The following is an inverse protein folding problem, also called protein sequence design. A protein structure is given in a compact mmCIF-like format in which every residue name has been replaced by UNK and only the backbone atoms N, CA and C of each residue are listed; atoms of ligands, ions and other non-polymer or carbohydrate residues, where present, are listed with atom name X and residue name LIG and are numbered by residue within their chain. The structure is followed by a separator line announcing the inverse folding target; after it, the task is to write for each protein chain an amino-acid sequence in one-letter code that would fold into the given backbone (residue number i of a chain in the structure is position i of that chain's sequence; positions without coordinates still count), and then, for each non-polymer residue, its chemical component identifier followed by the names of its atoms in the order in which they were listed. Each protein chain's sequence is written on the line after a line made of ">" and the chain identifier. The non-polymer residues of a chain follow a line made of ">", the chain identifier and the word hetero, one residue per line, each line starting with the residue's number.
data_IF_256688961639
#
_entry.id   IF_256688961639
#
_cell.length_a   1.000
_cell.length_b   1.000
_cell.length_c   1.000
_cell.angle_alpha   90.00
_cell.angle_beta   90.00
_cell.angle_gamma   90.00
#
_symmetry.space_group_name_H-M   'P 1'
#
loop_
_entity.id
_entity.type
_entity.pdbx_description
1 polymer ?
#
# COMPACT_ATOMS: atom_id res chain seq x y z
N UNK A 1 16.31 -2.69 -11.76
CA UNK A 1 15.26 -3.50 -12.83
C UNK A 1 14.36 -3.02 -13.61
N UNK A 2 13.82 -1.29 -13.92
CA UNK A 2 13.35 -1.14 -15.15
C UNK A 2 14.32 -1.15 -15.97
N UNK A 3 15.44 -0.87 -16.45
CA UNK A 3 16.16 -1.46 -17.70
C UNK A 3 16.61 -2.78 -18.57
N UNK A 4 16.07 -3.42 -17.57
CA UNK A 4 15.60 -4.78 -17.77
C UNK A 4 13.96 -4.93 -18.45
N UNK A 5 13.03 -3.93 -17.30
CA UNK A 5 11.74 -4.42 -17.64
C UNK A 5 11.28 -3.64 -19.02
N UNK A 6 12.06 -2.37 -19.15
CA UNK A 6 11.27 -1.35 -20.34
C UNK A 6 11.70 -2.06 -21.62
N UNK A 7 12.54 -2.82 -22.06
CA UNK A 7 13.15 -3.17 -23.34
C UNK A 7 12.05 -4.45 -23.36
N UNK A 8 11.91 -5.24 -22.61
CA UNK A 8 10.93 -6.60 -22.84
C UNK A 8 9.89 -6.33 -22.76
N UNK A 9 8.98 -5.07 -21.90
CA UNK A 9 8.11 -4.58 -22.53
C UNK A 9 7.58 -4.09 -23.72
N UNK A 10 8.84 -3.48 -24.49
CA UNK A 10 8.65 -3.34 -26.16
C UNK A 10 8.52 -4.33 -26.77
N UNK A 11 9.76 -5.26 -26.34
CA UNK A 11 9.20 -6.55 -27.16
C UNK A 11 7.86 -7.24 -27.64
N UNK A 12 7.47 -7.34 -26.47
CA UNK A 12 6.09 -7.62 -26.28
C UNK A 12 4.80 -6.86 -27.01
N UNK A 13 5.37 -5.60 -26.42
CA UNK A 13 4.42 -4.69 -27.49
C UNK A 13 4.50 -4.97 -29.11
N UNK A 14 5.82 -5.37 -29.85
CA UNK A 14 6.25 -5.54 -31.10
C UNK A 14 5.31 -7.24 -31.79
N UNK A 15 4.86 -7.62 -30.32
CA UNK A 15 4.25 -8.88 -30.66
C UNK A 15 5.32 -10.30 -30.54
N UNK A 16 6.43 -10.02 -30.51
CA UNK A 16 8.02 -10.99 -29.79
C UNK A 16 7.49 -11.44 -28.69
N UNK A 17 6.57 -12.37 -28.54
CA UNK A 17 6.16 -13.13 -27.10
C UNK A 17 7.33 -13.95 -26.44
N UNK A 18 8.21 -14.36 -27.75
CA UNK A 18 9.13 -15.88 -27.23
C UNK A 18 10.66 -15.45 -26.92
N UNK A 19 10.67 -13.93 -27.17
CA UNK A 19 12.02 -13.38 -26.51
C UNK A 19 12.27 -12.89 -25.17
N UNK A 20 13.22 -13.58 -24.46
CA UNK A 20 13.04 -13.05 -23.03
C UNK A 20 14.38 -12.99 -22.72
N UNK A 21 14.75 -11.99 -21.63
CA UNK A 21 15.92 -11.65 -21.43
C UNK A 21 16.26 -12.24 -20.28
N UNK A 22 17.67 -13.16 -20.64
CA UNK A 22 17.83 -13.91 -19.64
C UNK A 22 18.43 -13.40 -17.97
N UNK A 23 18.62 -12.40 -17.90
CA UNK A 23 18.65 -11.23 -16.29
C UNK A 23 17.30 -11.26 -15.85
N UNK A 24 15.71 -12.02 -16.52
CA UNK A 24 14.69 -12.04 -15.70
C UNK A 24 14.76 -12.56 -15.29
N UNK A 25 14.20 -13.00 -14.37
CA UNK A 25 13.82 -14.40 -13.36
C UNK A 25 12.65 -14.33 -13.05
N UNK A 26 12.16 -12.85 -13.34
CA UNK A 26 10.36 -13.03 -12.91
C UNK A 26 9.29 -13.57 -14.19
N UNK A 27 8.35 -14.01 -13.69
CA UNK A 27 7.26 -13.97 -15.23
C UNK A 27 6.27 -13.14 -15.57
N UNK A 28 5.86 -13.12 -16.69
CA UNK A 28 5.96 -11.94 -17.80
C UNK A 28 4.27 -11.57 -17.31
N UNK A 29 4.17 -11.50 -16.24
CA UNK A 29 2.42 -10.93 -15.93
C UNK A 29 2.39 -9.38 -15.91
N UNK A 30 3.54 -8.42 -15.80
CA UNK A 30 3.37 -7.10 -15.86
C UNK A 30 3.24 -7.10 -17.50
N UNK A 31 4.22 -7.70 -18.34
CA UNK A 31 4.48 -6.91 -19.79
C UNK A 31 3.21 -7.42 -20.32
N UNK A 32 2.88 -8.64 -19.84
CA UNK A 32 1.13 -8.81 -20.56
C UNK A 32 0.15 -8.22 -19.78
N UNK A 33 0.29 -7.66 -18.78
CA UNK A 33 -1.21 -6.86 -18.46
C UNK A 33 -0.91 -5.37 -18.98
N UNK A 34 0.61 -4.62 -19.39
CA UNK A 34 0.84 -3.45 -19.45
C UNK A 34 -0.01 -3.58 -21.69
N UNK A 35 0.45 -5.07 -21.72
CA UNK A 35 0.47 -4.79 -23.27
C UNK A 35 -1.27 -5.11 -23.53
N UNK A 36 -2.34 -5.90 -22.39
CA UNK A 36 -3.74 -5.69 -22.50
C UNK A 36 -4.37 -5.11 -22.45
N UNK A 37 -3.75 -3.85 -21.47
CA UNK A 37 -4.17 -2.30 -21.70
C UNK A 37 -3.90 -1.23 -22.68
N UNK A 38 -2.38 -1.72 -23.59
CA UNK A 38 -1.66 -0.73 -24.51
C UNK A 38 -2.29 -0.72 -25.60
N UNK A 39 -2.43 -2.45 -25.97
CA UNK A 39 -3.26 -2.61 -27.38
C UNK A 39 -4.47 -2.48 -27.93
N UNK A 40 -5.64 -2.39 -27.17
CA UNK A 40 -6.91 -1.61 -27.77
C UNK A 40 -6.92 -0.47 -27.37
N UNK A 41 -5.94 0.08 -27.07
CA UNK A 41 -5.62 1.72 -26.80
C UNK A 41 -5.41 1.70 -28.07
N UNK A 42 -3.99 1.39 -28.57
CA UNK A 42 -3.43 1.64 -30.01
C UNK A 42 -4.54 1.63 -30.81
N UNK A 43 -5.07 0.45 -31.06
CA UNK A 43 -6.34 -0.13 -31.96
C UNK A 43 -7.11 1.62 -32.19
N UNK A 44 -7.88 2.40 -30.89
CA UNK A 44 -8.83 3.08 -30.83
C UNK A 44 -7.91 4.47 -31.18
N UNK A 45 -6.48 4.65 -30.86
CA UNK A 45 -6.07 5.91 -31.06
C UNK A 45 -5.65 5.82 -32.70
N UNK A 46 -5.45 5.12 -33.14
CA UNK A 46 -5.22 4.97 -34.99
C UNK A 46 -3.35 4.74 -35.26
N UNK A 47 -3.23 4.06 -33.87
CA UNK A 47 -1.55 4.41 -34.48
C UNK A 47 -0.82 6.00 -33.90
N UNK A 48 -1.33 6.72 -33.39
CA UNK A 48 -0.59 7.97 -33.96
C UNK A 48 0.36 8.50 -32.99
N UNK A 49 0.00 7.68 -31.81
CA UNK A 49 0.60 7.81 -30.15
C UNK A 49 1.55 6.38 -30.08
N UNK A 50 2.90 7.07 -29.84
CA UNK A 50 3.90 5.42 -29.43
C UNK A 50 3.34 5.18 -27.66
N UNK A 51 2.34 4.10 -27.48
CA UNK A 51 1.75 3.92 -26.25
C UNK A 51 2.86 2.95 -25.41
N UNK A 52 3.89 2.54 -26.00
CA UNK A 52 5.00 1.68 -25.88
C UNK A 52 5.89 2.49 -25.60
N UNK A 53 5.90 3.49 -24.77
CA UNK A 53 6.82 4.35 -24.21
C UNK A 53 6.55 3.86 -22.93
N UNK A 54 8.18 4.82 -22.05
CA UNK A 54 8.15 4.42 -20.63
C UNK A 54 7.08 5.02 -20.29
N UNK A 55 6.60 6.13 -20.43
CA UNK A 55 5.75 7.03 -19.50
C UNK A 55 3.95 5.80 -19.44
N UNK A 56 4.13 5.73 -20.49
CA UNK A 56 2.57 4.45 -20.99
C UNK A 56 2.86 3.36 -19.88
N UNK A 57 4.13 2.69 -20.44
CA UNK A 57 4.34 1.45 -19.41
C UNK A 57 4.29 1.83 -17.93
N UNK A 58 5.11 2.74 -17.45
CA UNK A 58 5.08 3.45 -16.28
C UNK A 58 3.79 3.44 -15.63
N UNK A 59 2.53 3.79 -16.38
CA UNK A 59 1.03 4.43 -15.77
C UNK A 59 0.47 3.16 -16.03
N UNK A 60 1.09 1.73 -16.77
CA UNK A 60 0.29 0.67 -16.03
C UNK A 60 0.12 0.38 -13.92
N UNK A 61 1.66 1.19 -13.52
CA UNK A 61 1.60 0.64 -11.94
C UNK A 61 0.97 1.64 -11.27
N UNK A 62 0.46 3.25 -12.17
CA UNK A 62 0.08 4.05 -11.30
C UNK A 62 -1.71 3.77 -11.43
N UNK A 63 -2.03 2.81 -12.20
CA UNK A 63 -3.28 1.94 -12.43
C UNK A 63 -3.67 0.97 -11.13
N UNK A 64 -2.42 0.58 -11.13
CA UNK A 64 -2.47 -0.71 -10.04
C UNK A 64 -2.69 0.05 -8.58
N UNK A 65 -1.86 1.11 -8.20
CA UNK A 65 -1.71 2.44 -7.10
C UNK A 65 -3.62 2.74 -6.73
N UNK A 66 -4.02 3.02 -7.84
CA UNK A 66 -5.44 3.63 -7.72
C UNK A 66 -6.38 2.26 -7.58
N UNK A 67 -5.77 1.47 -7.85
CA UNK A 67 -6.58 0.24 -7.63
C UNK A 67 -6.27 -0.42 -6.10
N UNK A 68 -5.03 -0.24 -5.69
CA UNK A 68 -4.66 -0.81 -4.42
C UNK A 68 -4.87 0.16 -3.59
N UNK A 69 -5.82 1.40 -3.42
CA UNK A 69 -6.14 1.95 -2.43
C UNK A 69 -7.51 1.85 -2.50
N UNK A 70 -8.20 1.35 -3.43
CA UNK A 70 -10.02 0.72 -3.42
C UNK A 70 -10.20 -0.57 -2.60
N UNK A 71 -8.75 -1.54 -2.85
CA UNK A 71 -8.57 -2.65 -2.33
C UNK A 71 -9.04 -2.44 -0.88
N UNK A 72 -7.28 -1.53 -0.71
CA UNK A 72 -7.71 -1.47 0.87
C UNK A 72 -8.08 -0.75 1.57
N UNK A 73 -9.28 0.30 0.93
CA UNK A 73 -10.21 1.19 2.03
C UNK A 73 -11.59 0.16 1.76
N UNK A 74 -11.86 -0.97 0.80
CA UNK A 74 -12.43 -2.02 1.43
C UNK A 74 -12.34 -3.56 2.16
N UNK A 75 -11.10 -3.51 2.12
CA UNK A 75 -10.51 -4.30 3.33
C UNK A 75 -10.59 -3.85 4.71
N UNK A 76 -10.19 -2.13 5.00
CA UNK A 76 -10.54 -1.70 6.24
C UNK A 76 -12.00 -1.47 6.39
N UNK A 77 -13.10 -0.95 5.60
CA UNK A 77 -14.37 -1.23 5.77
C UNK A 77 -14.51 -3.14 6.54
N UNK A 78 -14.29 -3.87 6.20
CA UNK A 78 -14.56 -5.25 6.54
C UNK A 78 -13.62 -5.46 7.84
N UNK A 79 -12.92 -4.91 7.77
CA UNK A 79 -12.22 -4.99 9.95
C UNK A 79 -12.63 -4.07 10.47
N UNK A 80 -13.23 -2.61 10.34
CA UNK A 80 -13.50 -1.65 10.91
C UNK A 80 -15.21 -0.93 10.83
N UNK A 81 -15.68 -1.84 10.64
CA UNK A 81 -17.47 -1.33 10.13
C UNK A 81 -17.87 -0.46 10.50
N UNK A 82 -17.61 -0.01 12.06
CA UNK A 82 -18.12 1.20 13.27
C UNK A 82 -17.42 1.99 13.12
N UNK A 83 -15.86 2.34 12.32
CA UNK A 83 -15.12 3.35 12.13
C UNK A 83 -15.60 4.04 11.41
N UNK A 84 -15.55 5.42 11.08
CA UNK A 84 -15.83 6.84 10.51
C UNK A 84 -15.30 6.00 9.02
N UNK A 85 -16.09 6.52 7.61
CA UNK A 85 -15.74 7.01 5.91
C UNK A 85 -14.64 7.43 6.04
N UNK A 86 -14.76 8.52 6.12
CA UNK A 86 -13.58 9.37 5.91
C UNK A 86 -12.22 9.25 6.82
N UNK A 87 -12.22 8.67 7.56
CA UNK A 87 -10.97 8.07 8.96
C UNK A 87 -10.38 6.93 8.01
N UNK A 88 -11.14 5.56 7.51
CA UNK A 88 -10.91 4.99 6.64
C UNK A 88 -10.25 5.09 5.63
N UNK A 89 -10.96 5.90 4.98
CA UNK A 89 -10.17 6.60 3.50
C UNK A 89 -9.47 7.39 3.35
N UNK A 90 -9.18 8.04 4.71
CA UNK A 90 -7.56 8.72 5.07
C UNK A 90 -6.90 7.69 5.15
N UNK A 91 -7.05 6.40 5.90
CA UNK A 91 -5.95 5.44 6.56
C UNK A 91 -5.40 4.38 5.50
N UNK A 92 -6.39 4.28 4.58
CA UNK A 92 -5.95 3.62 3.44
C UNK A 92 -5.28 4.53 2.09
N UNK A 93 -5.65 5.58 1.85
CA UNK A 93 -4.53 6.42 1.05
C UNK A 93 -3.02 6.19 1.76
N UNK A 94 -3.37 6.83 2.82
CA UNK A 94 -1.53 6.65 3.55
C UNK A 94 -1.35 5.26 3.23
N UNK A 95 -1.57 4.18 3.75
CA UNK A 95 -1.29 2.81 3.40
C UNK A 95 -0.99 2.78 1.97
N UNK A 96 -2.05 3.39 0.91
CA UNK A 96 -1.40 3.32 -0.27
C UNK A 96 -0.23 3.83 -1.17
N UNK A 97 0.05 5.26 -0.17
CA UNK A 97 1.07 6.02 -0.48
C UNK A 97 1.98 5.71 0.56
N UNK A 98 2.08 4.84 1.02
CA UNK A 98 3.28 4.26 1.94
C UNK A 98 4.61 4.09 1.24
N UNK A 99 5.51 5.23 1.99
CA UNK A 99 7.08 5.52 1.22
C UNK A 99 7.39 4.83 0.10
N UNK A 100 7.46 3.16 1.00
CA UNK A 100 8.24 2.34 -0.25
C UNK A 100 7.24 2.05 -1.36
N UNK A 101 5.71 1.56 -1.20
CA UNK A 101 4.72 1.93 -2.21
C UNK A 101 4.80 2.82 -3.23
N UNK A 102 5.30 4.12 -2.78
CA UNK A 102 5.37 5.19 -3.79
C UNK A 102 6.25 4.92 -4.34
N UNK A 103 7.48 5.06 -4.25
CA UNK A 103 8.37 4.52 -5.12
C UNK A 103 8.18 3.71 -6.40
N UNK A 104 7.82 2.50 -5.90
CA UNK A 104 7.31 1.63 -7.14
C UNK A 104 6.11 1.83 -8.09
N UNK A 105 5.10 2.64 -7.61
CA UNK A 105 4.36 2.95 -8.47
C UNK A 105 4.27 4.01 -9.86
N UNK A 106 5.78 4.42 -9.55
CA UNK A 106 6.21 5.57 -10.38
C UNK A 106 7.14 5.01 -11.93
N UNK A 107 7.55 3.58 -11.13
CA UNK A 107 8.70 2.72 -11.70
C UNK A 107 8.03 1.85 -12.69
N UNK A 108 8.31 1.40 -13.67
CA UNK A 108 8.00 -0.30 -14.28
C UNK A 108 8.33 -0.92 -14.08
N UNK A 109 7.94 -1.60 -12.34
CA UNK A 109 8.19 -2.92 -11.67
C UNK A 109 6.92 -3.29 -11.34
N UNK A 110 7.28 -5.34 -10.87
CA UNK A 110 6.90 -5.84 -10.94
C UNK A 110 5.67 -5.78 -9.52
N UNK A 111 6.19 -5.10 -8.54
CA UNK A 111 6.28 -4.91 -7.09
C UNK A 111 4.52 -4.13 -6.93
N UNK A 112 4.07 -3.38 -7.47
CA UNK A 112 2.94 -2.71 -7.56
C UNK A 112 1.68 -3.60 -8.23
N UNK A 113 2.04 -3.95 -8.90
CA UNK A 113 0.67 -4.72 -9.35
C UNK A 113 0.94 -6.47 -8.87
N UNK A 114 1.77 -7.17 -8.10
CA UNK A 114 2.08 -8.01 -7.05
C UNK A 114 1.49 -7.44 -6.14
N UNK A 115 1.63 -6.75 -5.26
CA UNK A 115 1.15 -6.04 -4.30
C UNK A 115 -1.15 -6.25 -3.97
N UNK A 116 -0.68 -5.35 -5.15
CA UNK A 116 -2.17 -5.04 -5.17
C UNK A 116 -3.17 -6.88 -6.06
N UNK A 117 -2.88 -7.46 -6.66
CA UNK A 117 -3.11 -8.72 -7.18
C UNK A 117 -3.54 -9.77 -5.69
N UNK A 118 -2.66 -9.54 -4.79
CA UNK A 118 -2.41 -10.48 -3.81
C UNK A 118 -3.45 -10.06 -2.63
N UNK A 119 -3.51 -8.90 -2.58
CA UNK A 119 -4.50 -8.38 -1.61
C UNK A 119 -5.77 -8.25 -2.06
N UNK A 120 -6.29 -8.28 -3.60
CA UNK A 120 -7.48 -8.42 -4.38
C UNK A 120 -7.86 -9.78 -4.00
N UNK A 121 -7.17 -10.50 -4.30
CA UNK A 121 -7.13 -12.00 -4.02
C UNK A 121 -7.82 -12.40 -2.35
N UNK A 122 -6.92 -11.57 -1.46
CA UNK A 122 -7.41 -11.71 -0.15
C UNK A 122 -8.77 -11.32 0.54
N UNK A 123 -8.92 -10.12 -0.24
CA UNK A 123 -10.54 -9.72 -0.46
C UNK A 123 -11.32 -10.09 -0.78
N UNK A 124 -11.40 -10.80 -2.08
CA UNK A 124 -11.94 -12.29 -2.61
C UNK A 124 -12.19 -12.83 -1.62
N UNK A 125 -11.75 -13.64 -0.95
CA UNK A 125 -11.60 -14.22 0.19
C UNK A 125 -12.43 -14.21 1.31
N UNK A 126 -11.89 -13.16 1.09
CA UNK A 126 -12.93 -13.01 2.59
C UNK A 126 -14.60 -12.53 2.27
N UNK A 127 -14.66 -12.05 1.49
CA UNK A 127 -15.52 -11.99 0.47
C UNK A 127 -16.69 -13.45 0.40
N UNK A 128 -16.01 -14.49 0.83
CA UNK A 128 -16.23 -16.12 0.57
C UNK A 128 -16.16 -16.27 -1.05
N UNK A 129 -15.79 -15.44 -2.21
CA UNK A 129 -15.67 -15.96 -3.63
C UNK A 129 -14.04 -16.56 -3.46
N UNK A 130 -14.04 -17.68 -3.22
CA UNK A 130 -13.42 -18.49 -3.45
C UNK A 130 -12.21 -18.63 -4.39
N UNK A 131 -13.37 -18.92 -5.45
CA UNK A 131 -13.11 -19.17 -6.72
C UNK A 131 -12.24 -17.93 -7.78
N UNK A 132 -12.76 -16.79 -7.60
CA UNK A 132 -12.24 -16.11 -8.05
C UNK A 132 -11.02 -15.48 -7.23
N UNK A 133 -11.30 -15.78 -5.94
CA UNK A 133 -9.78 -15.50 -4.89
C UNK A 133 -8.40 -16.36 -5.54
N UNK A 134 -8.60 -17.45 -6.23
CA UNK A 134 -7.76 -18.48 -6.64
C UNK A 134 -7.45 -18.19 -7.98
N UNK A 135 -8.62 -17.37 -8.68
CA UNK A 135 -7.65 -17.13 -10.41
C UNK A 135 -7.24 -16.04 -10.05
N UNK A 136 -7.63 -14.31 -9.21
CA UNK A 136 -6.64 -13.54 -8.80
C UNK A 136 -5.30 -13.72 -8.45
N UNK A 137 -5.41 -15.04 -7.05
CA UNK A 137 -4.10 -15.04 -6.69
C UNK A 137 -3.18 -15.84 -7.76
N UNK A 138 -3.49 -16.54 -8.38
CA UNK A 138 -2.78 -16.96 -9.70
C UNK A 138 -2.21 -15.89 -10.76
N UNK A 139 -3.03 -15.04 -10.65
CA UNK A 139 -2.01 -13.65 -11.73
C UNK A 139 -0.95 -13.30 -10.97
N UNK A 140 -1.65 -13.23 -9.68
CA UNK A 140 -0.84 -12.70 -9.29
C UNK A 140 0.80 -12.87 -9.17
N UNK A 141 1.04 -14.57 -9.08
CA UNK A 141 2.21 -15.36 -9.15
C UNK A 141 2.99 -15.01 -10.43
N UNK A 142 1.91 -14.87 -11.42
CA UNK A 142 2.98 -14.41 -12.72
C UNK A 142 3.22 -12.54 -12.73
N UNK A 143 3.00 -12.07 -11.61
CA UNK A 143 4.05 -11.14 -11.35
C UNK A 143 5.26 -11.29 -10.63
N UNK A 144 5.33 -12.17 -9.71
CA UNK A 144 5.59 -12.75 -9.03
C UNK A 144 6.02 -14.15 -8.73
N UNK A 145 7.16 -14.98 -8.44
CA UNK A 145 7.10 -16.34 -8.23
C UNK A 145 6.29 -16.92 -6.52
N UNK A 146 7.53 -15.18 -5.90
CA UNK A 146 7.03 -15.33 -4.79
C UNK A 146 5.71 -15.42 -3.92
N UNK A 147 5.00 -14.81 -4.64
CA UNK A 147 3.61 -14.57 -4.26
C UNK A 147 3.29 -16.21 -3.92
N UNK A 148 3.68 -17.72 -4.33
CA UNK A 148 2.79 -18.32 -3.96
C UNK A 148 2.69 -18.91 -2.60
N UNK A 149 3.21 -18.07 -1.57
CA UNK A 149 3.12 -18.11 -0.62
C UNK A 149 2.62 -17.00 0.15
N UNK A 150 2.24 -16.28 -0.54
CA UNK A 150 0.69 -15.27 -0.04
C UNK A 150 -0.54 -16.29 -0.49
N UNK A 151 -0.61 -17.04 -1.11
CA UNK A 151 -1.89 -17.52 -1.84
C UNK A 151 -1.79 -18.92 -0.78
N UNK A 152 -0.86 -19.79 -0.06
CA UNK A 152 -0.75 -20.96 0.54
C UNK A 152 -1.62 -19.75 1.61
N UNK A 153 -0.90 -19.21 2.24
CA UNK A 153 -1.68 -18.27 3.43
C UNK A 153 -2.87 -17.87 3.36
N UNK A 154 -3.32 -16.95 2.41
CA UNK A 154 -4.74 -16.90 2.04
C UNK A 154 -5.54 -18.11 1.48
N UNK A 155 -5.67 -19.19 1.56
CA UNK A 155 -5.97 -20.57 1.26
C UNK A 155 -5.86 -21.31 2.96
N UNK A 156 -4.85 -20.90 3.07
CA UNK A 156 -5.27 -21.59 4.58
C UNK A 156 -5.99 -20.77 5.71
N UNK A 157 -5.97 -19.31 5.44
CA UNK A 157 -7.06 -18.40 6.31
C UNK A 157 -8.47 -18.83 5.83
N UNK A 158 -8.25 -19.33 4.04
CA UNK A 158 -10.06 -19.70 3.79
C UNK A 158 -10.24 -21.12 4.44
N UNK A 159 -9.46 -21.52 4.70
CA UNK A 159 -10.00 -23.21 5.01
C UNK A 159 -10.30 -22.87 6.71
N UNK A 160 -9.53 -22.36 7.68
CA UNK A 160 -10.12 -22.03 8.55
C UNK A 160 -11.05 -21.76 8.90
N UNK A 161 -11.56 -20.47 7.65
CA UNK A 161 -12.92 -19.51 8.32
C UNK A 161 -14.00 -20.70 7.70
N UNK A 162 -13.97 -21.96 6.70
CA UNK A 162 -14.67 -22.69 6.12
C UNK A 162 -14.73 -23.61 7.62
N UNK A 163 -13.58 -24.48 8.13
CA UNK A 163 -13.76 -25.32 9.04
C UNK A 163 -14.67 -24.67 10.18
N UNK A 164 -14.14 -23.37 10.74
CA UNK A 164 -14.99 -22.90 12.00
C UNK A 164 -16.26 -22.22 12.02
N UNK A 165 -16.93 -21.95 10.05
CA UNK A 165 -18.40 -21.42 10.20
C UNK A 165 -18.92 -23.03 10.18
N UNK A 166 -18.16 -24.33 9.80
CA UNK A 166 -18.76 -25.64 9.86
C UNK A 166 -18.67 -26.42 11.65
N UNK A 167 -18.20 -26.19 12.45
CA UNK A 167 -18.25 -26.58 13.28
C UNK A 167 -19.28 -25.10 14.54
N UNK A 168 -20.17 -24.37 13.77
CA UNK A 168 -20.86 -23.28 14.25
C UNK A 168 -22.21 -23.88 15.31
N UNK A 169 -22.47 -23.84 16.44
CA UNK A 169 -23.86 -24.37 17.05
C UNK A 169 -24.38 -22.73 16.95
N UNK A 170 -25.70 -23.13 16.37
CA UNK A 170 -26.63 -21.83 16.55
C UNK A 170 -27.07 -21.12 17.55
N UNK A 171 -27.29 -21.92 18.60
CA UNK A 171 -27.93 -22.04 19.81
C UNK A 171 -26.72 -20.78 21.02
N UNK A 172 -25.67 -20.26 20.42
CA UNK A 172 -24.52 -19.07 20.91
C UNK A 172 -24.99 -17.79 20.21
N UNK A 173 -25.89 -17.52 20.79
CA UNK A 173 -26.09 -15.72 20.86
C UNK A 173 -25.95 -15.30 19.27
N UNK A 174 -26.96 -14.93 18.72
CA UNK A 174 -27.63 -13.13 18.10
C UNK A 174 -26.55 -12.50 17.85
N UNK A 175 -24.90 -12.61 17.42
CA UNK A 175 -24.16 -11.36 17.87
C UNK A 175 -23.28 -11.63 16.33
N UNK A 176 -23.62 -12.32 15.27
CA UNK A 176 -22.46 -12.65 14.13
C UNK A 176 -22.70 -12.40 13.16
N UNK A 177 -22.46 -11.12 12.63
CA UNK A 177 -22.66 -10.82 11.31
C UNK A 177 -21.35 -9.37 10.87
N UNK A 178 -20.21 -9.28 12.06
CA UNK A 178 -19.17 -8.86 11.70
C UNK A 178 -17.68 -9.78 11.56
N UNK A 179 -17.62 -10.70 10.86
CA UNK A 179 -16.08 -11.11 10.62
C UNK A 179 -15.27 -10.87 9.00
N UNK A 180 -15.27 -9.64 9.58
CA UNK A 180 -13.35 -9.42 9.08
C UNK A 180 -12.38 -9.73 10.38
N UNK A 181 -11.86 -10.86 10.14
CA UNK A 181 -10.75 -12.13 11.09
C UNK A 181 -10.82 -10.86 12.67
N UNK A 182 -10.99 -11.28 13.42
CA UNK A 182 -10.78 -11.67 15.03
C UNK A 182 -10.56 -12.88 15.18
N UNK A 183 -9.43 -12.93 14.80
CA UNK A 183 -8.35 -13.86 15.60
C UNK A 183 -8.85 -13.97 16.53
N UNK A 184 -9.60 -14.76 17.20
CA UNK A 184 -10.01 -15.30 18.64
C UNK A 184 -9.14 -16.47 19.00
N UNK A 185 -7.65 -16.31 19.77
CA UNK A 185 -6.60 -16.82 20.05
C UNK A 185 -5.92 -15.76 20.40
N UNK A 186 -5.51 -15.12 21.49
CA UNK A 186 -4.84 -14.39 21.83
C UNK A 186 -5.60 -13.15 22.95
N UNK A 187 -4.90 -13.80 24.30
CA UNK A 187 -5.70 -12.82 25.30
C UNK A 187 -5.28 -11.03 24.95
N UNK A 188 -6.81 -10.88 25.55
CA UNK A 188 -7.24 -9.68 25.08
C UNK A 188 -6.16 -8.56 25.83
N UNK A 189 -5.44 -9.17 26.71
CA UNK A 189 -4.22 -8.80 27.56
C UNK A 189 -2.95 -8.07 26.45
N UNK A 190 -2.34 -8.35 25.26
CA UNK A 190 -1.66 -8.05 24.58
C UNK A 190 -2.16 -7.37 23.37
N UNK A 191 -3.06 -6.61 23.40
CA UNK A 191 -3.34 -5.70 22.12
C UNK A 191 -3.46 -4.35 22.60
N UNK A 192 -2.55 -3.92 23.20
CA UNK A 192 -1.62 -2.58 23.84
C UNK A 192 -1.28 -1.88 22.27
N UNK A 193 -1.89 -0.60 21.83
CA UNK A 193 -1.49 -0.20 20.91
C UNK A 193 0.22 0.30 21.17
N UNK A 194 1.09 -0.64 20.55
CA UNK A 194 2.78 -0.05 20.87
C UNK A 194 3.05 0.59 19.84
N UNK A 195 3.30 1.56 20.21
CA UNK A 195 4.41 2.55 19.16
C UNK A 195 5.30 2.04 18.82
N UNK A 196 5.17 1.61 17.77
CA UNK A 196 6.50 1.38 16.93
C UNK A 196 7.06 2.11 16.44
N UNK A 197 8.51 2.68 17.76
CA UNK A 197 9.28 3.87 17.82
C UNK A 197 10.68 3.70 16.55
N UNK A 198 10.84 2.22 15.98
CA UNK A 198 12.09 2.84 14.58
C UNK A 198 10.75 2.69 13.37
N UNK A 199 9.61 2.90 13.69
CA UNK A 199 8.64 3.76 12.25
C UNK A 199 8.07 4.86 12.14
N UNK A 200 8.26 5.39 13.39
CA UNK A 200 8.03 7.00 13.94
C UNK A 200 9.46 7.57 13.03
N UNK A 201 10.78 6.46 13.01
CA UNK A 201 12.59 7.03 13.10
C UNK A 201 12.47 7.29 11.67
N UNK A 202 11.86 6.27 10.64
CA UNK A 202 11.68 6.09 9.25
C UNK A 202 11.00 7.23 8.87
N UNK A 203 9.91 7.42 9.40
CA UNK A 203 8.52 8.81 8.76
C UNK A 203 9.70 10.18 8.75
N UNK A 204 10.19 10.03 10.00
CA UNK A 204 11.38 11.33 10.55
C UNK A 204 11.96 11.61 9.58
N UNK A 205 12.76 10.64 9.06
CA UNK A 205 13.92 10.50 8.20
C UNK A 205 14.07 10.57 7.10
N UNK A 206 12.38 10.08 6.78
CA UNK A 206 12.21 10.50 5.20
C UNK A 206 11.51 11.53 5.35
N UNK A 207 10.27 11.85 5.91
CA UNK A 207 9.83 13.49 5.95
C UNK A 207 11.11 14.60 5.90
N UNK A 208 11.76 14.38 6.85
CA UNK A 208 13.11 15.67 6.53
C UNK A 208 14.35 15.91 5.39
N UNK A 209 14.27 14.27 4.95
CA UNK A 209 15.28 14.44 3.71
C UNK A 209 14.45 15.08 2.72
N UNK A 210 13.20 14.22 2.25
CA UNK A 210 12.21 14.91 0.99
C UNK A 210 11.95 16.38 1.11
N UNK A 211 11.90 16.76 2.53
CA UNK A 211 11.65 18.47 3.14
C UNK A 211 12.88 19.00 3.07
N UNK A 212 13.98 18.49 2.86
CA UNK A 212 15.26 19.26 2.75
C UNK A 212 15.30 20.16 2.19
N UNK A 213 14.80 20.19 0.72
CA UNK A 213 14.94 21.47 0.16
C UNK A 213 14.15 22.70 0.85
N UNK A 214 12.75 23.09 1.23
CA UNK A 214 11.74 23.58 1.45
C UNK A 214 12.24 24.22 3.10
N UNK A 215 12.52 23.25 4.03
CA UNK A 215 13.29 23.65 5.08
C UNK A 215 14.62 24.60 5.46
N UNK A 216 15.67 24.16 3.72
CA UNK A 216 16.67 24.44 3.79
C UNK A 216 16.93 26.42 3.37
N UNK A 217 15.22 26.48 3.13
CA UNK A 217 15.35 28.01 3.02
C UNK A 217 15.90 28.93 3.70
N UNK A 218 16.73 29.53 3.84
CA UNK A 218 17.46 31.16 4.69
C UNK A 218 16.00 31.74 5.24
N UNK A 219 15.37 32.23 4.53
CA UNK A 219 14.07 32.93 5.82
C UNK A 219 13.08 31.90 6.62
N UNK A 220 13.28 30.71 6.37
CA UNK A 220 12.13 29.75 7.05
C UNK A 220 13.73 29.22 8.46
N UNK A 221 14.35 29.39 8.11
CA UNK A 221 15.74 28.68 9.53
C UNK A 221 15.49 29.63 10.45
N UNK A 222 15.54 31.10 10.01
CA UNK A 222 15.72 32.65 11.11
C UNK A 222 14.52 32.60 11.64
N UNK A 223 13.48 32.46 10.99
CA UNK A 223 12.31 32.27 11.92
C UNK A 223 12.31 31.50 13.02
N UNK A 224 13.15 29.92 12.85
CA UNK A 224 12.48 29.00 13.46
C UNK A 224 13.83 29.55 14.65
N UNK A 225 14.72 29.88 14.35
CA UNK A 225 16.06 30.28 15.35
C UNK A 225 15.53 31.52 16.38
N UNK A 226 15.43 32.54 15.83
CA UNK A 226 14.59 33.46 16.78
C UNK A 226 13.14 33.14 17.11
N UNK A 227 12.19 32.25 17.03
CA UNK A 227 11.46 32.00 17.71
C UNK A 227 11.58 30.93 18.81
N UNK A 228 13.00 30.20 18.75
CA UNK A 228 13.56 29.44 19.94
C UNK A 228 13.97 30.37 20.84
N UNK A 229 15.02 31.45 20.71
CA UNK A 229 14.92 32.38 21.45
C UNK A 229 14.17 32.91 22.24
N UNK A 230 13.00 33.75 21.21
CA UNK A 230 11.63 34.29 22.31
C UNK A 230 11.22 33.63 23.23
N UNK A 231 11.09 32.20 22.95
CA UNK A 231 10.70 31.57 24.00
C UNK A 231 11.11 31.06 25.31
N UNK A 232 12.76 31.81 25.04
CA UNK A 232 13.65 30.95 26.26
C UNK A 232 13.51 32.56 26.73
N UNK A 233 14.08 33.73 26.51
CA UNK A 233 13.41 34.69 27.70
C UNK A 233 12.47 34.99 28.31
N UNK A 234 11.16 34.59 27.93
CA UNK A 234 9.75 34.77 28.33
C UNK A 234 9.94 34.05 29.55
N UNK A 235 10.25 32.60 29.59
CA UNK A 235 10.10 32.18 30.98
C UNK A 235 11.06 32.12 32.32
N UNK A 236 12.26 33.32 31.76
CA UNK A 236 12.92 33.14 33.04
C UNK A 236 12.39 35.09 33.99
N UNK A 237 11.59 35.45 32.86
CA UNK A 237 10.91 37.08 33.43
C UNK A 237 10.16 36.77 34.62
N UNK A 238 9.07 35.92 34.62
CA UNK A 238 8.01 35.51 35.23
C UNK A 238 8.46 34.98 36.78
N UNK A 239 9.43 34.60 37.02
CA UNK A 239 10.09 34.35 38.92
C UNK A 239 10.46 35.59 39.33
N UNK A 240 10.57 36.78 39.14
CA UNK A 240 11.51 37.82 39.78
C UNK A 240 10.17 38.69 40.17
N UNK A 241 9.02 38.53 39.29
CA UNK A 241 7.98 39.82 40.69
C UNK A 241 6.92 39.18 41.57
N UNK A 242 7.44 38.04 42.15
CA UNK A 242 6.65 37.06 43.15
C UNK A 242 6.74 37.28 44.42
N UNK A 243 8.68 37.74 44.87
CA UNK A 243 9.20 37.71 46.08
C UNK A 243 9.41 39.50 46.46
N UNK A 244 8.58 40.54 46.49
CA UNK A 244 8.77 41.03 47.20
C UNK A 244 7.17 42.29 47.74
N UNK A 245 6.57 42.30 48.59
CA UNK A 245 5.57 42.81 49.35
C UNK A 245 4.91 41.70 50.44
N UNK A 246 5.65 41.59 51.46
CA UNK A 246 4.94 41.24 52.99
C UNK A 246 6.10 41.72 54.04
N UNK A 247 5.95 42.63 54.97
CA UNK A 247 6.89 43.27 55.82
C UNK A 247 7.97 43.60 55.54
#
# INVERSE_FOLDING_TARGET
>A
DEIFHIPQAQQYCKGEYYEWNPKLTTPPGLYITSNLIIKPLSFIFFNYINLCSTNFLRATNILFGIGLYKILRKLMINFHPFQDRNLISFNALTLSLFPVGWFFNFLYYTDSGSTFFVLWSYLLSIEKKYWMSALVGGISVLFRQSNIIWNCFILGTSLLAVLSDSNYDPKIKGMSYYRGINIRSGDKSNHTAVLHIPQIFYFISFTTIFSAPIILKFDYVDRLITGLFTLKFNSNDNDIHHKSTHV
#
